data_IF_824863309348
#
_entry.id   IF_824863309348
#
_cell.length_a   1.000
_cell.length_b   1.000
_cell.length_c   1.000
_cell.angle_alpha   90.00
_cell.angle_beta   90.00
_cell.angle_gamma   90.00
#
_symmetry.space_group_name_H-M   'P 1'
#
loop_
_entity.id
_entity.type
_entity.pdbx_description
1 polymer ?
#
# COMPACT_ATOMS: atom_id res chain seq x y z
N UNK A 1 14.32 -18.63 -10.76
CA UNK A 1 13.25 -17.38 -10.91
C UNK A 1 12.32 -17.12 -9.88
N UNK A 2 12.55 -16.40 -8.82
CA UNK A 2 11.49 -16.05 -8.08
C UNK A 2 10.48 -14.83 -8.60
N UNK A 3 9.26 -15.05 -9.24
CA UNK A 3 8.54 -14.13 -9.07
C UNK A 3 8.11 -13.65 -8.01
N UNK A 4 7.90 -12.44 -7.38
CA UNK A 4 7.36 -12.05 -6.21
C UNK A 4 5.60 -12.31 -6.93
N UNK A 5 4.97 -12.58 -5.86
CA UNK A 5 3.52 -12.75 -5.99
C UNK A 5 2.92 -11.37 -5.66
N UNK A 6 1.47 -10.86 -6.30
CA UNK A 6 1.17 -10.04 -6.32
C UNK A 6 0.27 -9.94 -4.47
N UNK A 7 0.55 -8.62 -4.23
CA UNK A 7 -0.34 -8.58 -2.68
C UNK A 7 -1.80 -7.75 -2.74
N UNK A 8 -2.36 -7.88 -1.98
CA UNK A 8 -3.84 -7.29 -1.77
C UNK A 8 -4.29 -6.78 -0.80
N UNK A 9 -4.62 -5.13 -1.46
CA UNK A 9 -4.50 -4.17 -0.18
C UNK A 9 -5.92 -3.74 -0.25
N UNK A 10 -6.34 -4.58 1.16
CA UNK A 10 -7.78 -3.83 1.72
C UNK A 10 -8.20 -2.87 2.11
N UNK A 11 -9.04 -1.51 1.99
CA UNK A 11 -9.52 -0.23 1.97
C UNK A 11 -10.77 -0.32 3.37
N UNK A 12 -10.48 -0.49 4.77
CA UNK A 12 -10.88 -0.59 5.80
C UNK A 12 -12.50 0.51 5.77
N UNK A 13 -12.31 1.69 5.40
CA UNK A 13 -13.21 2.87 5.40
C UNK A 13 -13.96 2.44 4.28
N UNK A 14 -13.55 2.34 3.38
CA UNK A 14 -14.15 2.05 1.80
C UNK A 14 -14.62 0.80 1.42
N UNK A 15 -14.37 -0.11 2.31
CA UNK A 15 -14.28 -1.59 2.40
C UNK A 15 -14.31 -2.51 0.76
N UNK A 16 -12.96 -1.62 -0.39
CA UNK A 16 -12.34 -2.03 -0.97
C UNK A 16 -11.38 -2.64 -0.67
N UNK A 17 -11.19 -3.60 -2.36
CA UNK A 17 -9.63 -4.02 -2.48
C UNK A 17 -9.09 -3.56 -3.53
N UNK A 18 -7.75 -3.46 -3.87
CA UNK A 18 -6.41 -3.38 -4.37
C UNK A 18 -6.09 -4.16 -4.67
N UNK A 19 -5.60 -4.65 -6.24
CA UNK A 19 -4.46 -5.69 -6.25
C UNK A 19 -3.18 -4.91 -6.08
N UNK A 20 -2.39 -4.96 -5.89
CA UNK A 20 -0.62 -4.64 -6.01
C UNK A 20 0.36 -5.30 -6.79
N UNK A 21 0.40 -5.25 -7.75
CA UNK A 21 1.57 -6.15 -8.51
C UNK A 21 3.06 -6.06 -8.04
N UNK A 22 3.49 -6.63 -8.17
CA UNK A 22 5.00 -6.69 -7.80
C UNK A 22 6.50 -5.56 -8.12
N UNK A 23 5.30 -5.61 -9.55
CA UNK A 23 6.05 -4.44 -9.85
C UNK A 23 6.04 -3.07 -9.97
N UNK A 24 4.75 -2.77 -8.81
CA UNK A 24 4.05 -1.38 -8.46
C UNK A 24 4.61 -1.76 -6.86
N UNK A 25 4.42 -0.07 -6.78
CA UNK A 25 4.28 0.64 -5.04
C UNK A 25 2.48 0.16 -4.92
N UNK A 26 2.52 0.02 -3.65
CA UNK A 26 1.42 -0.14 -2.91
C UNK A 26 0.58 1.48 -3.38
N UNK A 27 1.77 2.42 -3.47
CA UNK A 27 1.12 4.19 -3.67
C UNK A 27 0.80 4.08 -5.31
N UNK A 28 1.48 3.27 -6.05
CA UNK A 28 1.10 3.65 -7.25
C UNK A 28 -0.36 2.83 -7.87
N UNK A 29 -0.32 1.46 -7.39
CA UNK A 29 -1.39 0.52 -7.38
C UNK A 29 -2.47 1.39 -6.57
N UNK A 30 -2.91 1.88 -5.76
CA UNK A 30 -3.85 2.80 -5.01
C UNK A 30 -4.34 3.97 -5.90
N UNK A 31 -3.30 4.45 -6.31
CA UNK A 31 -2.98 5.87 -7.16
C UNK A 31 -3.92 5.25 -8.56
N UNK A 32 -3.91 4.35 -9.48
CA UNK A 32 -4.33 3.83 -10.30
C UNK A 32 -5.99 2.77 -10.03
N UNK A 33 -6.32 2.57 -9.01
CA UNK A 33 -7.29 1.98 -8.33
C UNK A 33 -8.29 3.30 -7.72
N UNK A 34 -8.03 4.58 -7.86
CA UNK A 34 -8.47 6.01 -8.11
C UNK A 34 -8.37 6.27 -6.07
N UNK A 35 -7.72 5.59 -5.58
CA UNK A 35 -7.42 6.12 -4.36
C UNK A 35 -5.82 6.81 -4.30
N UNK A 36 -5.75 8.10 -3.56
CA UNK A 36 -4.97 8.89 -3.99
C UNK A 36 -5.18 9.51 -2.48
N UNK A 37 -3.52 9.00 -1.99
CA UNK A 37 -2.49 8.90 -0.71
C UNK A 37 -1.88 10.13 -1.33
N UNK A 38 -1.96 11.40 -0.22
CA UNK A 38 -0.87 12.45 -0.20
C UNK A 38 0.38 11.91 0.07
N UNK A 39 1.22 12.13 -1.46
CA UNK A 39 2.78 12.37 -1.05
C UNK A 39 3.21 13.24 -1.96
N UNK A 40 4.09 13.68 -1.16
CA UNK A 40 5.45 14.61 -1.55
C UNK A 40 6.89 14.39 -2.12
N UNK A 41 7.60 13.84 -1.95
CA UNK A 41 8.49 13.37 -1.66
C UNK A 41 8.27 11.69 -2.61
N UNK A 42 7.72 11.01 -2.21
CA UNK A 42 7.70 9.70 -2.84
C UNK A 42 8.80 8.67 -2.78
N UNK A 43 9.93 9.32 -2.05
CA UNK A 43 11.48 8.55 -1.30
C UNK A 43 10.88 8.07 0.10
N UNK A 44 10.08 8.32 0.49
CA UNK A 44 9.84 7.59 2.29
C UNK A 44 10.14 8.16 3.36
N UNK A 45 10.89 9.53 2.89
CA UNK A 45 11.85 10.69 4.01
C UNK A 45 10.52 11.34 4.28
N UNK A 46 9.84 11.89 3.97
CA UNK A 46 8.83 13.38 4.40
C UNK A 46 7.37 12.64 5.16
N UNK A 47 7.58 11.36 5.24
CA UNK A 47 6.18 11.38 6.05
C UNK A 47 4.68 11.31 5.35
N UNK A 48 4.74 12.07 4.83
CA UNK A 48 3.41 12.28 4.20
C UNK A 48 2.44 11.43 3.91
N UNK A 49 3.25 10.45 3.06
CA UNK A 49 2.45 8.96 2.51
C UNK A 49 2.18 8.08 3.88
N UNK A 50 2.38 8.68 4.70
CA UNK A 50 2.07 7.25 5.90
C UNK A 50 0.74 7.04 6.47
N UNK A 51 0.31 5.88 5.98
CA UNK A 51 -1.23 5.46 6.08
C UNK A 51 -0.87 4.40 7.44
N UNK A 52 -1.73 4.12 8.49
CA UNK A 52 -1.96 2.97 9.32
C UNK A 52 -2.75 1.92 8.61
N UNK A 53 -2.17 0.44 8.26
CA UNK A 53 -2.57 -0.42 8.89
C UNK A 53 -3.51 -0.98 9.87
N UNK A 54 -5.04 -1.75 9.41
CA UNK A 54 -5.57 -2.12 10.36
C UNK A 54 -5.30 -3.61 10.48
N UNK A 55 -3.78 -4.21 10.74
CA UNK A 55 -3.57 -5.66 11.18
C UNK A 55 -3.38 -5.72 12.83
N UNK A 56 -3.15 -6.58 13.49
CA UNK A 56 -2.80 -6.59 14.56
C UNK A 56 -1.25 -7.43 15.11
N UNK A 57 -0.29 -6.71 15.53
CA UNK A 57 -0.22 -5.48 15.71
C UNK A 57 -0.48 -4.41 14.81
N UNK A 58 -1.19 -2.88 15.25
CA UNK A 58 -1.53 -1.95 14.30
C UNK A 58 0.08 -1.39 13.44
N UNK A 59 0.18 -1.16 12.72
CA UNK A 59 1.69 -0.54 11.90
C UNK A 59 1.37 0.99 11.20
N UNK A 60 2.20 1.62 10.90
CA UNK A 60 2.14 2.48 9.89
C UNK A 60 3.42 1.93 8.95
N UNK A 61 2.61 1.99 8.14
CA UNK A 61 3.59 1.86 6.45
C UNK A 61 3.48 3.13 5.58
N UNK A 62 4.55 3.04 4.79
CA UNK A 62 4.72 3.90 3.81
C UNK A 62 4.46 3.39 1.96
N UNK A 63 3.43 3.69 1.70
CA UNK A 63 2.95 3.31 0.14
C UNK A 63 3.84 3.45 -0.70
N UNK A 64 4.68 4.69 -0.27
CA UNK A 64 5.47 5.02 -1.09
C UNK A 64 6.97 4.32 -1.66
N UNK A 65 7.15 3.38 -0.68
CA UNK A 65 8.10 3.25 -0.98
C UNK A 65 7.84 1.16 -0.50
N UNK A 66 6.73 1.12 -0.14
CA UNK A 66 6.19 -0.04 -0.25
C UNK A 66 5.97 -1.53 -1.29
N UNK A 67 6.72 -2.16 -1.90
CA UNK A 67 6.31 -2.81 -3.55
C UNK A 67 5.18 -3.96 -3.10
N UNK A 68 4.85 -4.58 -4.14
CA UNK A 68 3.79 -5.20 -3.87
C UNK A 68 4.06 -6.59 -4.12
N UNK A 69 5.28 -7.00 -3.73
CA UNK A 69 5.69 -8.01 -3.73
C UNK A 69 5.83 -9.36 -2.97
N UNK A 70 5.97 -8.35 -1.22
CA UNK A 70 6.40 -9.00 -0.14
C UNK A 70 5.83 -9.30 1.33
N UNK A 71 4.32 -10.13 0.55
CA UNK A 71 3.72 -11.24 1.68
C UNK A 71 2.51 -10.57 2.14
N UNK A 72 1.57 -11.09 2.67
CA UNK A 72 0.48 -11.21 3.15
C UNK A 72 -0.92 -9.92 2.90
N UNK A 73 -1.48 -9.96 2.53
CA UNK A 73 -2.52 -8.72 1.95
C UNK A 73 -2.50 -7.94 3.21
N UNK A 74 -2.41 -6.04 2.97
CA UNK A 74 -2.54 -5.14 3.95
C UNK A 74 -3.51 -4.52 4.12
N UNK A 75 -4.64 -4.54 5.36
CA UNK A 75 -5.72 -3.85 5.54
C UNK A 75 -5.30 -2.36 5.62
N UNK A 76 -5.60 -1.19 4.96
CA UNK A 76 -5.15 0.31 5.61
C UNK A 76 -6.66 1.02 5.88
N UNK A 77 -6.45 2.06 6.90
CA UNK A 77 -7.34 2.42 7.65
C UNK A 77 -8.32 3.24 7.00
N UNK A 78 -7.83 3.40 5.32
CA UNK A 78 -8.57 4.51 4.27
C UNK A 78 -9.62 3.73 3.54
#
# INVERSE_FOLDING_TARGET
MIRPDPIVVGLHRSGRTVTVPPELTVLEALERAGVSIPSLCRAGICGTCETRVVAVPPRVIRPCVTPGGVGAGLMLDL
#
